data_IF_507085090568
#
_entry.id   IF_507085090568
#
_cell.length_a   1.000
_cell.length_b   1.000
_cell.length_c   1.000
_cell.angle_alpha   90.00
_cell.angle_beta   90.00
_cell.angle_gamma   90.00
#
_symmetry.space_group_name_H-M   'P 1'
#
loop_
_entity.id
_entity.type
_entity.pdbx_description
1 polymer ?
#
# COMPACT_ATOMS: atom_id res chain seq x y z
N UNK A 1 46.00 3.21 14.93
CA UNK A 1 44.72 4.00 15.78
C UNK A 1 43.76 4.11 14.33
N UNK A 2 42.79 3.16 14.53
CA UNK A 2 41.42 3.69 13.15
C UNK A 2 40.20 3.63 13.89
N UNK A 3 39.55 4.66 13.16
CA UNK A 3 38.13 5.11 13.71
C UNK A 3 37.05 3.71 13.10
N UNK A 4 36.00 3.67 14.16
CA UNK A 4 35.09 3.16 14.27
C UNK A 4 34.15 3.41 13.83
N UNK A 5 33.40 3.77 12.53
CA UNK A 5 32.41 4.28 11.48
C UNK A 5 31.93 2.71 11.24
N UNK A 6 31.09 2.15 12.09
CA UNK A 6 30.16 0.94 11.08
C UNK A 6 29.47 0.08 12.24
N UNK A 7 28.00 0.59 12.92
CA UNK A 7 27.40 0.42 13.19
C UNK A 7 25.95 1.23 13.72
N UNK A 8 25.27 2.02 12.40
CA UNK A 8 24.05 2.41 12.56
C UNK A 8 22.94 1.95 11.84
N UNK A 9 23.38 2.01 10.46
CA UNK A 9 22.55 1.63 9.35
C UNK A 9 21.92 0.22 9.18
N UNK A 10 22.57 -0.78 9.75
CA UNK A 10 21.54 -2.31 9.96
C UNK A 10 20.55 -2.59 11.68
N UNK A 11 20.57 -1.47 12.29
CA UNK A 11 19.76 -1.56 13.42
C UNK A 11 18.58 -0.91 13.33
N UNK A 12 18.26 0.10 12.21
CA UNK A 12 17.89 0.95 11.69
C UNK A 12 16.66 -0.05 10.74
N UNK A 13 17.37 -0.75 9.67
CA UNK A 13 16.93 -2.06 8.80
C UNK A 13 16.02 -2.73 9.34
N UNK A 14 16.81 -3.55 11.02
CA UNK A 14 16.12 -4.51 11.38
C UNK A 14 14.83 -4.06 12.39
N UNK A 15 14.83 -2.83 12.63
CA UNK A 15 14.13 -2.16 12.93
C UNK A 15 12.89 -2.32 12.68
N UNK A 16 12.89 -2.15 11.18
CA UNK A 16 12.00 -1.09 10.52
C UNK A 16 11.03 -2.49 9.67
N UNK A 17 12.28 -3.60 9.80
CA UNK A 17 11.36 -5.09 9.25
C UNK A 17 10.62 -5.86 10.36
N UNK A 18 11.18 -5.61 11.62
CA UNK A 18 10.23 -5.97 13.09
C UNK A 18 9.25 -5.28 12.89
N UNK A 19 9.12 -3.96 13.07
CA UNK A 19 8.16 -3.26 13.16
C UNK A 19 6.64 -4.00 12.10
N UNK A 20 7.11 -4.04 11.07
CA UNK A 20 6.35 -4.43 9.81
C UNK A 20 6.18 -6.45 9.93
N UNK A 21 6.51 -7.15 11.13
CA UNK A 21 6.75 -8.11 11.11
C UNK A 21 5.74 -8.20 12.33
N UNK A 22 3.80 -7.96 12.13
CA UNK A 22 2.75 -8.21 12.63
C UNK A 22 2.80 -9.69 13.20
N UNK A 23 2.62 -10.40 14.36
CA UNK A 23 2.99 -11.72 14.90
C UNK A 23 1.94 -12.41 14.03
N UNK A 24 3.12 -13.33 13.06
CA UNK A 24 2.38 -14.02 12.08
C UNK A 24 1.86 -15.06 13.32
N UNK A 25 0.35 -14.83 13.37
CA UNK A 25 -0.80 -15.83 13.24
C UNK A 25 -0.96 -16.51 12.12
N UNK A 26 -1.09 -18.08 12.68
CA UNK A 26 -1.04 -19.69 11.53
C UNK A 26 -1.93 -18.92 10.53
N UNK A 27 -3.07 -18.07 10.84
CA UNK A 27 -4.23 -17.70 9.73
C UNK A 27 -3.46 -16.42 9.09
N UNK A 28 -2.56 -15.54 9.28
CA UNK A 28 -1.81 -14.67 8.16
C UNK A 28 -1.16 -15.36 7.21
N UNK A 29 -0.27 -16.28 8.12
CA UNK A 29 0.32 -17.03 6.76
C UNK A 29 -1.00 -17.72 5.72
N UNK A 30 -2.20 -18.50 6.48
CA UNK A 30 -2.91 -18.93 5.14
C UNK A 30 -3.52 -17.75 4.31
N UNK A 31 -3.63 -16.54 5.01
CA UNK A 31 -4.05 -15.62 4.34
C UNK A 31 -2.86 -15.09 3.02
N UNK A 32 -1.89 -15.10 3.33
CA UNK A 32 -0.77 -14.46 2.90
C UNK A 32 -0.91 -16.05 1.60
N UNK A 33 -0.83 -17.11 2.13
CA UNK A 33 -0.65 -18.06 0.62
C UNK A 33 -1.97 -18.13 0.02
N UNK A 34 -2.85 -17.82 0.27
CA UNK A 34 -4.29 -17.63 -0.31
C UNK A 34 -3.96 -16.22 -1.41
N UNK A 35 -4.11 -15.32 -0.82
CA UNK A 35 -3.43 -14.09 -1.49
C UNK A 35 -2.64 -14.08 -2.80
N UNK A 36 -1.58 -14.73 -2.22
CA UNK A 36 -0.67 -14.95 -3.94
C UNK A 36 -1.32 -16.12 -4.96
N UNK A 37 -2.10 -16.72 -3.94
CA UNK A 37 -2.80 -18.34 -5.07
C UNK A 37 -3.47 -17.37 -5.88
N UNK A 38 -4.79 -16.82 -5.57
CA UNK A 38 -5.74 -15.68 -5.75
C UNK A 38 -5.08 -14.65 -7.03
N UNK A 39 -3.91 -13.95 -6.38
CA UNK A 39 -3.35 -13.06 -7.28
C UNK A 39 -2.88 -13.44 -8.43
N UNK A 40 -3.11 -14.29 -8.61
CA UNK A 40 -2.34 -15.28 -9.92
C UNK A 40 -3.05 -15.38 -11.21
N UNK A 41 -2.86 -14.80 -12.52
CA UNK A 41 -3.95 -15.25 -13.26
C UNK A 41 -4.16 -16.38 -13.67
N UNK A 42 -3.11 -17.51 -13.81
CA UNK A 42 -3.29 -18.64 -13.44
C UNK A 42 -4.37 -19.53 -12.79
N UNK A 43 -4.47 -18.48 -11.68
CA UNK A 43 -5.55 -19.45 -11.14
C UNK A 43 -6.86 -18.59 -11.41
N UNK A 44 -7.20 -18.03 -12.10
CA UNK A 44 -8.63 -18.02 -12.78
C UNK A 44 -8.73 -18.62 -13.74
N UNK A 45 -7.52 -18.74 -14.65
CA UNK A 45 -7.70 -19.70 -15.97
C UNK A 45 -8.42 -21.63 -15.29
N UNK A 46 -8.10 -21.79 -14.27
CA UNK A 46 -8.09 -22.92 -13.87
C UNK A 46 -10.13 -23.01 -13.18
N UNK A 47 -10.36 -21.53 -12.43
CA UNK A 47 -11.95 -22.09 -12.24
C UNK A 47 -12.40 -21.59 -13.63
N UNK A 48 -12.37 -20.84 -14.91
CA UNK A 48 -12.87 -20.43 -15.65
C UNK A 48 -12.90 -21.90 -16.29
N UNK A 49 -12.06 -22.98 -16.33
CA UNK A 49 -11.59 -23.79 -17.18
C UNK A 49 -12.72 -25.06 -16.50
N UNK A 50 -12.60 -25.01 -14.80
CA UNK A 50 -13.59 -26.65 -14.34
C UNK A 50 -15.12 -25.53 -14.53
N UNK A 51 -15.39 -24.22 -14.88
CA UNK A 51 -16.70 -24.02 -14.67
C UNK A 51 -17.20 -24.90 -16.28
N UNK A 52 -16.47 -24.55 -17.36
CA UNK A 52 -16.66 -24.82 -18.66
C UNK A 52 -16.58 -26.69 -18.78
N UNK A 53 -15.65 -27.35 -18.40
CA UNK A 53 -16.10 -28.61 -18.18
C UNK A 53 -16.83 -29.19 -17.04
N UNK A 54 -17.48 -28.73 -15.94
CA UNK A 54 -18.69 -28.98 -15.39
C UNK A 54 -20.00 -28.52 -16.65
N UNK A 55 -20.21 -27.43 -16.92
CA UNK A 55 -21.30 -27.44 -18.27
C UNK A 55 -20.91 -28.20 -18.90
N UNK A 56 -19.92 -28.65 -19.62
CA UNK A 56 -19.71 -29.66 -20.62
C UNK A 56 -19.91 -31.08 -20.39
N UNK A 57 -20.25 -31.25 -18.98
CA UNK A 57 -20.59 -32.64 -18.68
C UNK A 57 -22.22 -32.82 -18.10
N UNK A 58 -22.59 -31.20 -17.74
CA UNK A 58 -24.09 -31.13 -17.64
C UNK A 58 -25.08 -30.85 -18.81
N UNK A 59 -24.04 -30.65 -19.84
CA UNK A 59 -25.32 -29.99 -21.62
C UNK A 59 -25.38 -31.92 -22.06
N UNK A 60 -25.11 -32.84 -21.60
CA UNK A 60 -25.91 -34.06 -21.84
C UNK A 60 -25.07 -34.14 -23.43
N UNK A 61 -23.86 -33.85 -23.50
CA UNK A 61 -22.98 -34.49 -24.80
C UNK A 61 -22.82 -35.21 -25.37
N UNK A 62 -22.83 -36.36 -24.19
CA UNK A 62 -23.44 -37.94 -24.25
C UNK A 62 -24.44 -38.74 -24.32
N UNK A 63 -24.83 -39.36 -25.46
CA UNK A 63 -25.87 -39.87 -25.42
C UNK A 63 -25.97 -41.13 -24.45
N UNK A 64 -27.34 -40.82 -23.50
CA UNK A 64 -27.41 -41.90 -22.90
C UNK A 64 -27.00 -40.82 -20.66
N UNK A 65 -26.19 -40.04 -20.86
CA UNK A 65 -26.41 -39.72 -19.46
C UNK A 65 -27.15 -39.04 -19.09
N UNK A 66 -28.51 -39.07 -18.12
CA UNK A 66 -29.33 -38.15 -17.64
C UNK A 66 -28.25 -36.89 -16.87
N UNK A 67 -28.98 -35.71 -17.17
CA UNK A 67 -28.35 -34.13 -16.77
C UNK A 67 -28.55 -34.01 -14.99
N UNK A 68 -27.31 -34.57 -14.73
CA UNK A 68 -27.27 -34.04 -13.24
C UNK A 68 -27.70 -32.86 -12.50
N UNK A 69 -27.24 -31.60 -13.14
CA UNK A 69 -27.58 -30.35 -12.72
C UNK A 69 -28.30 -29.83 -14.37
N UNK A 70 -29.65 -30.36 -14.45
CA UNK A 70 -30.59 -29.35 -15.39
C UNK A 70 -30.17 -27.89 -15.62
N UNK A 71 -29.77 -27.15 -16.86
CA UNK A 71 -30.26 -25.52 -16.63
C UNK A 71 -31.45 -25.11 -16.07
N UNK A 72 -31.00 -24.63 -15.11
CA UNK A 72 -29.83 -23.49 -15.15
C UNK A 72 -28.77 -23.50 -14.16
N UNK A 73 -28.41 -25.33 -13.94
CA UNK A 73 -27.34 -25.14 -12.88
C UNK A 73 -27.73 -24.60 -11.33
N UNK A 74 -28.49 -24.80 -10.79
CA UNK A 74 -28.80 -24.57 -9.57
C UNK A 74 -27.85 -25.04 -8.53
N UNK A 75 -27.07 -26.30 -8.67
CA UNK A 75 -26.13 -26.65 -8.12
C UNK A 75 -24.77 -26.19 -7.63
N UNK A 76 -24.36 -25.33 -8.85
CA UNK A 76 -23.23 -25.11 -9.32
C UNK A 76 -23.30 -23.95 -9.17
N UNK A 77 -24.02 -22.44 -9.25
CA UNK A 77 -24.65 -21.40 -8.70
C UNK A 77 -24.47 -21.56 -7.21
N UNK A 78 -25.09 -22.42 -6.22
CA UNK A 78 -24.58 -21.83 -5.21
C UNK A 78 -24.14 -22.45 -3.69
N UNK A 79 -22.72 -23.18 -4.84
CA UNK A 79 -21.68 -23.38 -4.29
C UNK A 79 -20.09 -22.13 -4.90
N UNK A 80 -20.63 -21.86 -6.13
CA UNK A 80 -20.26 -20.50 -6.29
C UNK A 80 -20.21 -19.19 -5.39
N UNK A 81 -21.76 -19.15 -5.47
CA UNK A 81 -21.98 -18.03 -4.59
C UNK A 81 -21.29 -17.78 -2.94
N UNK A 82 -21.02 -19.82 -2.59
CA UNK A 82 -20.56 -19.34 -1.34
C UNK A 82 -18.77 -19.32 -1.32
N UNK A 83 -18.37 -19.56 -2.30
CA UNK A 83 -17.12 -19.34 -2.91
C UNK A 83 -16.51 -17.71 -3.05
N UNK A 84 -17.42 -17.00 -3.98
CA UNK A 84 -17.47 -15.50 -4.16
C UNK A 84 -17.30 -15.17 -2.54
N UNK A 85 -18.31 -15.37 -1.49
CA UNK A 85 -18.21 -14.88 -0.75
C UNK A 85 -16.74 -14.75 0.21
N UNK A 86 -16.42 -16.14 0.29
CA UNK A 86 -14.91 -16.81 0.29
C UNK A 86 -13.67 -15.52 -0.06
N UNK A 87 -13.74 -15.62 -1.51
CA UNK A 87 -12.93 -14.61 -1.98
C UNK A 87 -13.17 -13.13 -1.51
N UNK A 88 -14.24 -12.27 -1.53
CA UNK A 88 -14.64 -11.15 -0.77
C UNK A 88 -13.82 -11.00 0.20
N UNK A 89 -14.35 -11.67 1.80
CA UNK A 89 -13.51 -11.35 2.99
C UNK A 89 -12.10 -11.94 2.72
N UNK A 90 -11.90 -12.44 2.20
CA UNK A 90 -10.37 -12.81 2.22
C UNK A 90 -9.55 -11.22 1.40
N UNK A 91 -10.07 -10.97 0.18
CA UNK A 91 -9.70 -9.66 -0.25
C UNK A 91 -9.99 -8.60 0.38
N UNK A 92 -10.95 -8.19 1.40
CA UNK A 92 -11.12 -7.40 1.99
C UNK A 92 -9.93 -7.13 3.42
N UNK A 93 -9.92 -8.36 4.05
CA UNK A 93 -8.57 -8.78 4.73
C UNK A 93 -7.46 -8.31 3.96
N UNK A 94 -6.65 -8.81 3.48
CA UNK A 94 -5.83 -8.30 2.04
C UNK A 94 -5.60 -6.93 1.84
N UNK A 95 -6.53 -6.18 1.62
CA UNK A 95 -7.00 -4.79 1.29
C UNK A 95 -6.94 -3.83 3.14
N UNK A 96 -7.61 -4.54 3.93
CA UNK A 96 -7.32 -3.67 5.46
C UNK A 96 -5.96 -3.07 5.80
N UNK A 97 -5.24 -4.87 5.33
CA UNK A 97 -3.64 -4.58 5.88
C UNK A 97 -3.03 -3.53 5.05
N UNK A 98 -3.08 -3.80 3.57
CA UNK A 98 -2.46 -2.50 2.72
C UNK A 98 -2.60 -1.35 2.63
N UNK A 99 -4.19 -1.34 3.33
CA UNK A 99 -4.57 0.52 3.67
C UNK A 99 -3.75 0.83 4.76
N UNK A 100 -3.22 -0.22 6.27
CA UNK A 100 -3.05 0.29 7.46
C UNK A 100 -1.18 0.60 6.96
N UNK A 101 -0.56 -0.45 6.01
CA UNK A 101 0.48 -0.24 5.50
C UNK A 101 0.49 1.52 5.07
N UNK A 102 -0.04 1.57 3.63
CA UNK A 102 0.17 2.69 3.36
C UNK A 102 -0.10 4.16 3.89
N UNK A 103 -0.52 4.29 5.02
CA UNK A 103 -1.14 5.19 6.00
C UNK A 103 0.21 5.22 6.77
N UNK A 104 0.69 4.19 6.79
CA UNK A 104 2.01 4.25 7.45
C UNK A 104 3.35 4.63 6.40
N UNK A 105 3.27 4.64 5.46
CA UNK A 105 4.34 5.03 4.57
C UNK A 105 3.77 6.41 3.84
N UNK A 106 2.85 7.23 4.15
CA UNK A 106 2.22 8.22 3.71
C UNK A 106 2.63 9.25 4.96
N UNK A 107 2.40 8.64 6.28
CA UNK A 107 2.93 9.39 7.64
C UNK A 107 4.90 9.81 7.35
N UNK A 108 5.14 8.91 6.77
CA UNK A 108 6.71 8.86 7.18
C UNK A 108 6.51 9.72 5.67
N UNK A 109 6.98 9.55 4.80
CA UNK A 109 6.75 10.45 3.64
C UNK A 109 6.88 11.74 3.46
N UNK A 110 5.48 11.66 4.33
CA UNK A 110 5.29 13.23 5.13
C UNK A 110 6.10 13.90 5.72
N UNK A 111 6.87 13.09 7.12
CA UNK A 111 7.52 13.45 7.65
C UNK A 111 9.45 13.50 7.49
N UNK A 112 9.31 12.85 6.66
CA UNK A 112 11.18 13.32 5.76
C UNK A 112 10.62 14.24 4.50
N UNK A 113 9.78 14.28 3.96
CA UNK A 113 9.28 15.68 3.24
C UNK A 113 9.53 17.33 3.98
N UNK A 114 8.93 16.87 5.45
CA UNK A 114 8.88 17.95 5.97
C UNK A 114 10.09 18.34 6.69
N UNK A 115 10.67 17.32 6.77
CA UNK A 115 12.26 17.52 7.55
C UNK A 115 13.28 18.17 6.32
N UNK A 116 13.09 17.50 5.19
CA UNK A 116 13.81 17.94 3.97
C UNK A 116 14.01 19.53 3.27
N UNK A 117 12.61 20.23 3.73
CA UNK A 117 12.21 21.04 3.77
C UNK A 117 12.91 22.06 4.48
N UNK A 118 12.50 21.82 6.08
CA UNK A 118 13.73 22.96 7.22
C UNK A 118 15.40 22.38 6.83
N UNK A 119 15.95 21.05 6.25
CA UNK A 119 16.88 21.39 5.62
C UNK A 119 17.37 21.71 4.91
N UNK A 120 16.06 22.23 3.35
CA UNK A 120 16.84 22.99 2.47
C UNK A 120 16.92 24.47 3.11
N UNK A 121 15.60 24.81 3.60
CA UNK A 121 15.57 26.52 3.85
C UNK A 121 16.96 26.89 4.84
N UNK A 122 17.31 26.10 5.69
CA UNK A 122 18.66 26.00 6.19
C UNK A 122 19.80 26.29 5.36
N UNK A 123 20.25 25.65 4.26
CA UNK A 123 20.73 25.95 3.14
C UNK A 123 20.81 26.88 2.63
N UNK A 124 19.91 27.02 2.54
CA UNK A 124 19.40 28.73 1.50
C UNK A 124 20.13 29.70 2.59
N UNK A 125 19.21 29.51 3.55
CA UNK A 125 19.62 30.73 4.93
C UNK A 125 21.20 30.85 4.74
N UNK A 126 22.22 29.46 4.96
CA UNK A 126 23.44 29.78 4.92
C UNK A 126 24.35 30.07 3.74
N UNK A 127 23.24 29.63 2.88
CA UNK A 127 24.08 30.08 1.60
C UNK A 127 24.02 31.73 1.54
N UNK A 128 22.36 32.43 1.73
CA UNK A 128 22.51 33.55 1.52
C UNK A 128 23.58 34.37 3.01
N UNK A 129 23.71 33.61 3.71
CA UNK A 129 24.59 34.70 4.52
C UNK A 129 25.99 34.74 4.23
N UNK A 130 26.57 33.45 3.06
CA UNK A 130 27.58 33.62 2.85
C UNK A 130 27.99 34.81 1.42
N UNK A 131 26.73 34.71 0.82
CA UNK A 131 26.78 35.70 -0.53
C UNK A 131 26.55 36.93 0.16
N UNK A 132 25.92 37.46 1.17
CA UNK A 132 25.86 38.42 1.94
C UNK A 132 27.36 39.15 2.34
N UNK A 133 28.21 38.19 2.91
CA UNK A 133 29.61 38.38 3.51
C UNK A 133 30.78 38.46 2.63
N UNK A 134 30.45 37.86 1.48
CA UNK A 134 31.22 38.27 -0.19
C UNK A 134 30.78 39.27 -0.68
N UNK A 135 30.08 39.80 -0.10
CA UNK A 135 29.69 41.45 -1.07
C UNK A 135 28.96 41.26 -2.24
N UNK A 136 28.70 39.61 -2.53
CA UNK A 136 27.46 39.43 -3.70
C UNK A 136 26.12 40.08 -3.72
N UNK A 137 25.68 40.96 -3.77
CA UNK A 137 24.48 41.54 -4.23
C UNK A 137 23.69 40.51 -5.53
N UNK A 138 23.06 39.62 -4.88
CA UNK A 138 21.54 38.73 -5.18
C UNK A 138 20.43 39.15 -4.75
N UNK A 139 19.49 39.97 -5.40
CA UNK A 139 18.38 40.60 -5.30
C UNK A 139 17.49 39.51 -5.81
N UNK A 140 17.15 38.03 -5.52
CA UNK A 140 16.68 37.30 -6.03
C UNK A 140 15.43 37.28 -5.02
N UNK A 141 14.24 37.10 -5.91
CA UNK A 141 12.93 37.32 -5.30
C UNK A 141 12.14 35.57 -4.93
N UNK A 142 12.72 34.91 -5.63
CA UNK A 142 12.42 33.08 -5.86
C UNK A 142 13.15 32.79 -4.37
N UNK A 143 14.40 33.44 -3.97
CA UNK A 143 15.35 33.03 -2.76
C UNK A 143 14.54 33.15 -1.62
N UNK A 144 14.35 34.58 -1.70
CA UNK A 144 13.49 34.87 -0.12
C UNK A 144 11.95 34.20 -0.06
N UNK A 145 11.02 33.52 -1.09
CA UNK A 145 10.20 33.42 -1.23
C UNK A 145 10.39 31.44 -0.72
N UNK A 146 11.51 31.14 -0.94
CA UNK A 146 11.78 30.01 -0.73
C UNK A 146 12.15 29.73 1.11
N UNK A 147 12.51 30.79 1.48
CA UNK A 147 13.06 30.91 2.52
C UNK A 147 11.84 31.31 3.42
N UNK A 148 11.45 31.81 2.97
CA UNK A 148 10.12 31.51 4.11
C UNK A 148 9.07 30.30 4.59
N UNK A 149 9.42 29.20 3.25
CA UNK A 149 9.41 27.88 4.07
C UNK A 149 7.63 27.47 4.41
N UNK A 150 7.50 26.37 4.10
CA UNK A 150 5.96 25.71 3.99
C UNK A 150 5.71 25.93 6.00
N UNK A 151 4.66 26.72 5.72
CA UNK A 151 3.94 26.64 7.03
C UNK A 151 3.15 25.39 7.43
N UNK A 152 4.05 24.32 7.79
CA UNK A 152 3.49 23.48 8.42
C UNK A 152 1.70 23.33 9.23
N UNK A 153 2.28 25.09 10.11
CA UNK A 153 0.67 24.80 11.39
C UNK A 153 -0.32 25.04 10.56
N UNK A 154 -0.04 26.10 9.42
CA UNK A 154 -1.03 26.40 8.41
C UNK A 154 -2.06 25.04 7.72
N UNK A 155 -1.11 23.90 7.18
CA UNK A 155 -1.40 22.78 6.39
C UNK A 155 -1.88 22.00 7.23
N UNK A 156 -1.63 22.00 8.41
CA UNK A 156 -2.28 20.70 9.67
C UNK A 156 -3.37 21.05 9.71
N UNK A 157 -3.73 23.00 10.19
CA UNK A 157 -4.77 23.47 10.34
C UNK A 157 -6.19 22.88 9.50
N UNK A 158 -5.40 23.24 7.77
CA UNK A 158 -6.56 23.03 6.66
C UNK A 158 -6.89 21.19 6.52
N UNK A 159 -5.93 20.64 7.03
CA UNK A 159 -6.35 18.99 7.44
C UNK A 159 -7.12 18.57 8.32
N UNK A 160 -6.92 19.22 9.53
CA UNK A 160 -7.82 19.36 10.72
C UNK A 160 -9.33 19.57 10.39
N UNK A 161 -9.60 20.86 9.43
CA UNK A 161 -10.58 21.63 9.49
C UNK A 161 -11.57 20.69 8.37
N UNK A 162 -10.58 20.08 7.33
CA UNK A 162 -11.50 19.38 6.52
C UNK A 162 -11.61 17.93 7.20
N UNK A 163 -11.15 17.14 8.03
CA UNK A 163 -11.59 16.01 8.24
C UNK A 163 -12.59 15.85 9.30
N UNK A 164 -12.69 17.32 10.28
CA UNK A 164 -14.25 17.80 10.91
C UNK A 164 -15.33 17.95 10.52
N UNK A 165 -15.06 18.59 9.07
CA UNK A 165 -16.09 18.58 8.11
C UNK A 165 -16.79 17.30 7.21
N UNK A 166 -15.87 16.52 7.52
CA UNK A 166 -16.39 14.86 7.00
C UNK A 166 -16.77 14.49 7.86
N UNK A 167 -16.84 14.17 9.07
CA UNK A 167 -17.59 13.36 10.05
C UNK A 167 -19.02 13.81 10.42
#
# INVERSE_FOLDING_TARGET
MKPKYKSRKTSNEQGLKSEFQIDETKADRIAIAVSDALGNFAFLMIICAAIAIYILFNVNVIPGVKAFDPAPFNIMDSVLSVFALILTITILISQGRQRRLEKIREEVEFEINVRAEHEITKVLTMLHDIQTKLGIATNDADLEEMKQGLDLDAIKQKVKDKDALSS
#
